data_IF_835988263640
#
_entry.id   IF_835988263640
#
_cell.length_a   1.000
_cell.length_b   1.000
_cell.length_c   1.000
_cell.angle_alpha   90.00
_cell.angle_beta   90.00
_cell.angle_gamma   90.00
#
_symmetry.space_group_name_H-M   'P 1'
#
loop_
_entity.id
_entity.type
_entity.pdbx_description
1 polymer ?
#
# COMPACT_ATOMS: atom_id res chain seq x y z
N UNK A 1 -11.98 -10.33 -30.76
CA UNK A 1 -11.93 -11.48 -29.93
C UNK A 1 -13.49 -11.23 -29.22
N UNK A 2 -14.23 -12.54 -29.22
CA UNK A 2 -15.48 -12.75 -28.45
C UNK A 2 -14.89 -13.01 -26.83
N UNK A 3 -15.79 -11.94 -25.99
CA UNK A 3 -15.42 -12.35 -24.46
C UNK A 3 -16.06 -13.69 -24.03
N UNK A 4 -15.12 -14.03 -23.29
CA UNK A 4 -15.45 -15.50 -22.63
C UNK A 4 -15.25 -15.60 -21.42
N UNK A 5 -14.70 -17.00 -20.37
CA UNK A 5 -14.95 -17.43 -19.65
C UNK A 5 -13.26 -16.82 -18.72
N UNK A 6 -12.44 -16.49 -19.54
CA UNK A 6 -10.93 -16.50 -18.66
C UNK A 6 -10.87 -14.82 -18.93
N UNK A 7 -11.95 -14.11 -19.42
CA UNK A 7 -11.81 -12.66 -19.11
C UNK A 7 -11.91 -12.33 -17.87
N UNK A 8 -13.09 -13.53 -16.97
CA UNK A 8 -13.30 -13.13 -15.76
C UNK A 8 -12.76 -14.31 -14.54
N UNK A 9 -12.01 -14.90 -15.12
CA UNK A 9 -11.30 -15.94 -13.91
C UNK A 9 -9.81 -15.61 -14.11
N UNK A 10 -9.23 -15.66 -12.82
CA UNK A 10 -7.34 -15.52 -12.58
C UNK A 10 -7.32 -16.55 -11.74
N UNK A 11 -6.53 -17.60 -11.99
CA UNK A 11 -5.70 -18.81 -10.85
C UNK A 11 -4.82 -17.27 -10.14
N UNK A 12 -5.51 -16.49 -9.36
CA UNK A 12 -4.25 -15.55 -8.68
C UNK A 12 -3.59 -15.90 -7.48
N UNK A 13 -3.62 -17.37 -7.19
CA UNK A 13 -3.10 -17.75 -6.14
C UNK A 13 -3.19 -17.09 -5.00
N UNK A 14 -3.79 -16.24 -4.83
CA UNK A 14 -4.12 -15.62 -3.04
C UNK A 14 -4.22 -16.10 -1.67
N UNK A 15 -4.20 -17.67 -1.64
CA UNK A 15 -4.14 -18.61 -0.64
C UNK A 15 -2.76 -18.86 -0.48
N UNK A 16 -1.62 -18.74 -1.33
CA UNK A 16 -0.43 -18.61 -1.07
C UNK A 16 0.35 -17.79 -0.68
N UNK A 17 1.37 -17.76 0.47
CA UNK A 17 2.30 -16.49 0.94
C UNK A 17 2.46 -16.20 0.28
N UNK A 18 3.41 -14.51 0.18
CA UNK A 18 4.13 -14.17 -1.26
C UNK A 18 5.75 -13.97 -0.31
N UNK A 19 6.85 -13.74 -0.92
CA UNK A 19 8.26 -13.76 -0.42
C UNK A 19 8.42 -12.48 -0.18
N UNK A 20 8.19 -11.77 1.25
CA UNK A 20 8.42 -10.41 2.21
C UNK A 20 10.14 -10.12 2.02
N UNK A 21 11.01 -11.37 1.57
CA UNK A 21 12.63 -10.80 1.71
C UNK A 21 12.84 -10.00 0.60
N UNK A 22 12.10 -9.41 -0.48
CA UNK A 22 13.08 -8.96 -1.69
C UNK A 22 12.47 -7.64 -1.22
N UNK A 23 12.55 -6.87 -0.63
CA UNK A 23 12.65 -5.46 -0.44
C UNK A 23 12.52 -4.92 1.05
N UNK A 24 13.24 -3.85 1.50
CA UNK A 24 13.27 -3.42 2.55
C UNK A 24 12.41 -2.91 3.16
N UNK A 25 10.98 -2.59 3.12
CA UNK A 25 10.05 -2.76 3.77
C UNK A 25 9.09 -3.79 4.42
N UNK A 26 9.51 -4.89 3.96
CA UNK A 26 9.44 -6.17 4.45
C UNK A 26 7.68 -6.78 4.41
N UNK A 27 7.34 -6.18 2.92
CA UNK A 27 5.89 -6.40 2.92
C UNK A 27 5.56 -6.76 1.36
N UNK A 28 4.88 -7.18 0.80
CA UNK A 28 4.35 -8.06 -0.73
C UNK A 28 2.57 -8.10 -0.93
N UNK A 29 2.69 -6.94 -1.88
CA UNK A 29 1.38 -6.18 -2.25
C UNK A 29 1.17 -7.21 -3.85
N UNK A 30 0.06 -8.36 -3.50
CA UNK A 30 -0.60 -9.07 -4.79
C UNK A 30 -1.81 -7.93 -5.01
N UNK A 31 -2.39 -6.98 -6.42
CA UNK A 31 -3.21 -6.45 -6.49
C UNK A 31 -3.83 -7.22 -7.93
N UNK A 32 -5.00 -7.60 -7.65
CA UNK A 32 -6.30 -7.62 -8.10
C UNK A 32 -7.01 -6.88 -9.18
N UNK A 33 -6.86 -5.97 -9.98
CA UNK A 33 -7.16 -4.74 -10.58
C UNK A 33 -7.74 -5.05 -12.45
N UNK A 34 -8.24 -4.54 -13.12
CA UNK A 34 -8.48 -4.11 -14.18
C UNK A 34 -7.86 -4.45 -15.07
N UNK A 35 -6.09 -4.38 -15.08
CA UNK A 35 -5.29 -4.88 -15.76
C UNK A 35 -4.71 -6.33 -15.47
N UNK A 36 -5.20 -6.84 -13.94
CA UNK A 36 -4.60 -8.32 -14.01
C UNK A 36 -6.04 -9.33 -14.34
N UNK A 37 -7.37 -8.96 -14.17
CA UNK A 37 -8.49 -8.69 -14.46
C UNK A 37 -8.98 -8.47 -14.87
N UNK A 38 -9.33 -8.80 -16.53
CA UNK A 38 -10.43 -7.62 -17.33
C UNK A 38 -11.21 -7.85 -17.22
N UNK A 39 -12.09 -9.08 -16.33
CA UNK A 39 -13.51 -9.10 -16.22
C UNK A 39 -14.15 -7.94 -15.10
N UNK A 40 -13.25 -6.86 -14.31
CA UNK A 40 -13.35 -6.14 -13.50
C UNK A 40 -13.66 -4.47 -13.79
N UNK A 41 -13.51 -4.68 -15.76
CA UNK A 41 -13.83 -3.38 -16.56
C UNK A 41 -15.47 -2.88 -16.27
N UNK A 42 -15.54 -1.89 -15.94
CA UNK A 42 -16.72 -1.08 -15.71
C UNK A 42 -17.33 -1.11 -14.15
N UNK A 43 -16.92 -2.66 -13.15
CA UNK A 43 -17.42 -3.36 -11.99
C UNK A 43 -16.99 -1.82 -10.90
N UNK A 44 -15.99 -1.22 -11.39
CA UNK A 44 -15.42 -0.18 -9.57
C UNK A 44 -15.43 -0.95 -8.93
N UNK A 45 -14.78 -2.19 -8.86
CA UNK A 45 -13.88 -2.93 -7.59
C UNK A 45 -12.77 -3.32 -7.96
N UNK A 46 -11.56 -3.44 -6.70
CA UNK A 46 -10.75 -4.67 -6.96
C UNK A 46 -9.90 -4.97 -5.65
N UNK A 47 -9.03 -6.34 -5.61
CA UNK A 47 -8.94 -7.05 -4.79
C UNK A 47 -7.22 -6.92 -4.33
N UNK A 48 -6.40 -6.61 -3.29
CA UNK A 48 -5.18 -6.83 -2.80
C UNK A 48 -4.95 -7.87 -1.89
N UNK A 49 -4.24 -9.01 -1.59
CA UNK A 49 -3.58 -9.14 -0.32
C UNK A 49 -1.95 -8.64 -0.18
N UNK A 50 -2.06 -8.44 1.02
CA UNK A 50 -0.78 -7.98 1.35
C UNK A 50 -0.04 -9.06 2.40
N UNK A 51 0.97 -9.76 2.00
CA UNK A 51 1.97 -10.19 3.14
C UNK A 51 3.12 -9.21 3.81
N UNK A 52 3.05 -9.59 5.16
CA UNK A 52 3.87 -8.86 5.84
C UNK A 52 4.86 -9.73 6.37
N UNK A 53 6.48 -9.89 6.43
CA UNK A 53 7.40 -9.97 7.37
C UNK A 53 7.44 -9.68 8.53
N UNK A 54 7.80 -10.53 9.72
CA UNK A 54 7.83 -9.74 11.05
C UNK A 54 8.91 -8.50 10.86
N UNK A 55 7.95 -7.21 11.50
CA UNK A 55 8.47 -6.00 11.65
C UNK A 55 8.13 -5.57 9.98
N UNK A 56 7.26 -6.14 8.98
CA UNK A 56 7.15 -5.50 8.13
C UNK A 56 6.09 -4.22 7.81
N UNK A 57 6.12 -3.65 6.92
CA UNK A 57 5.33 -2.58 6.83
C UNK A 57 4.96 -2.36 5.43
N UNK A 58 4.04 -1.85 5.34
CA UNK A 58 3.38 -1.23 4.04
C UNK A 58 2.99 0.25 4.37
N UNK A 59 4.42 0.93 3.81
CA UNK A 59 4.88 2.34 4.37
C UNK A 59 3.07 3.43 3.70
N UNK A 60 3.56 4.81 4.36
CA UNK A 60 2.50 5.64 4.29
C UNK A 60 2.27 5.73 2.92
N UNK A 61 0.98 5.83 2.66
CA UNK A 61 0.67 5.42 0.85
C UNK A 61 -0.78 6.42 0.74
N UNK A 62 -1.30 6.49 -0.10
CA UNK A 62 -2.75 7.13 -0.77
C UNK A 62 -2.90 6.07 -2.21
N UNK A 63 -4.65 5.93 -1.96
CA UNK A 63 -5.27 5.73 -2.89
C UNK A 63 -5.87 6.85 -3.62
N UNK A 64 -5.70 7.58 -5.02
CA UNK A 64 -5.94 8.74 -5.06
C UNK A 64 -7.64 8.36 -6.05
N UNK A 65 -7.80 7.27 -6.21
CA UNK A 65 -9.21 6.86 -6.73
C UNK A 65 -10.11 5.83 -5.95
N UNK A 66 -9.80 5.54 -4.94
CA UNK A 66 -10.21 4.55 -4.28
C UNK A 66 -10.59 4.75 -2.82
N UNK A 67 -11.51 4.91 -2.22
CA UNK A 67 -11.47 3.98 -0.39
C UNK A 67 -10.98 2.63 -0.49
N UNK A 68 -10.35 2.01 0.39
CA UNK A 68 -10.12 0.80 0.84
C UNK A 68 -11.03 0.56 2.22
N UNK A 69 -11.17 -1.27 1.72
CA UNK A 69 -11.22 -1.82 3.59
C UNK A 69 -10.62 -2.94 3.29
N UNK A 70 -9.71 -3.51 4.93
CA UNK A 70 -8.90 -4.29 5.33
C UNK A 70 -9.42 -5.27 6.01
N UNK A 71 -9.21 -6.61 5.54
CA UNK A 71 -9.29 -7.76 7.04
C UNK A 71 -8.26 -8.52 7.10
N UNK A 72 -7.88 -8.45 8.45
CA UNK A 72 -6.80 -9.27 8.81
C UNK A 72 -7.11 -10.94 8.36
N UNK A 73 -6.83 -11.50 7.93
CA UNK A 73 -6.84 -12.76 7.66
C UNK A 73 -5.53 -13.44 8.56
N UNK A 74 -4.81 -13.47 8.93
CA UNK A 74 -3.74 -14.01 10.18
C UNK A 74 -2.92 -12.72 10.18
N UNK A 75 -2.03 -12.94 11.67
CA UNK A 75 -1.50 -12.28 12.60
C UNK A 75 -1.93 -10.83 13.17
N UNK A 76 -1.50 -9.63 13.17
CA UNK A 76 -1.30 -8.54 14.29
C UNK A 76 -1.08 -7.58 12.97
N UNK A 77 -2.09 -6.42 12.84
CA UNK A 77 -1.57 -5.26 12.33
C UNK A 77 -1.29 -3.81 12.84
N UNK A 78 -0.53 -2.76 13.03
CA UNK A 78 -1.32 -1.80 13.45
C UNK A 78 -1.45 -0.87 12.27
N UNK A 79 -2.58 -0.29 12.41
CA UNK A 79 -3.18 0.10 11.02
C UNK A 79 -3.06 1.86 11.23
N UNK A 80 -3.41 2.79 10.43
CA UNK A 80 -4.18 4.18 11.13
C UNK A 80 -4.12 4.73 9.16
N UNK A 81 -4.83 5.79 9.21
CA UNK A 81 -4.95 6.98 8.73
C UNK A 81 -4.74 8.77 9.30
N UNK A 82 -4.50 9.47 8.26
CA UNK A 82 -4.15 10.97 8.84
C UNK A 82 -5.29 11.25 7.81
N UNK A 83 -6.29 12.13 8.96
CA UNK A 83 -7.29 13.17 8.24
C UNK A 83 -6.29 14.39 7.00
N UNK A 84 -7.04 15.07 6.39
CA UNK A 84 -6.41 16.30 6.04
C UNK A 84 -6.73 17.39 6.96
N UNK A 85 -5.92 18.32 6.68
CA UNK A 85 -6.32 19.22 7.56
C UNK A 85 -7.34 19.47 8.30
N UNK A 86 -7.06 19.51 9.79
CA UNK A 86 -5.96 19.43 10.77
C UNK A 86 -5.69 17.77 10.31
N UNK A 87 -4.16 17.67 10.47
CA UNK A 87 -3.40 16.22 9.95
C UNK A 87 -3.55 15.16 11.39
N UNK A 88 -5.40 14.94 11.54
CA UNK A 88 -5.27 13.90 12.63
C UNK A 88 -5.29 12.51 12.41
N UNK A 89 -4.67 11.85 13.55
CA UNK A 89 -4.26 9.77 13.19
C UNK A 89 -5.31 8.86 13.82
N UNK A 90 -6.03 8.62 13.11
CA UNK A 90 -7.18 7.32 13.51
C UNK A 90 -6.20 6.13 13.27
N UNK A 91 -5.87 5.51 14.28
CA UNK A 91 -5.13 4.32 14.62
C UNK A 91 -5.94 3.16 15.47
N UNK A 92 -5.95 2.03 15.02
CA UNK A 92 -5.79 1.08 15.95
C UNK A 92 -4.74 -0.45 15.70
N UNK A 93 -4.84 -1.01 16.40
CA UNK A 93 -3.91 -2.98 16.57
C UNK A 93 -5.16 -3.29 16.11
N UNK A 94 -5.61 -4.20 14.97
CA UNK A 94 -6.21 -5.07 14.41
C UNK A 94 -5.21 -6.42 14.48
N UNK A 95 -6.47 -7.70 15.35
CA UNK A 95 -6.26 -9.10 15.36
C UNK A 95 -7.01 -9.88 14.07
N UNK A 96 -6.35 -11.09 13.87
CA UNK A 96 -7.27 -11.85 13.03
C UNK A 96 -8.59 -11.76 12.91
N UNK A 97 -9.53 -11.34 11.75
CA UNK A 97 -10.83 -10.85 11.47
C UNK A 97 -11.56 -10.12 12.01
N UNK A 98 -10.20 -8.73 12.15
CA UNK A 98 -10.86 -7.47 12.61
C UNK A 98 -10.80 -6.58 11.23
N UNK A 99 -11.56 -5.47 11.34
CA UNK A 99 -12.05 -5.05 9.40
C UNK A 99 -11.19 -3.46 10.12
N UNK A 100 -11.11 -2.46 8.58
CA UNK A 100 -10.68 -1.30 9.49
C UNK A 100 -11.24 -0.73 7.88
N UNK A 101 -11.38 0.42 7.97
CA UNK A 101 -11.60 1.24 6.43
C UNK A 101 -10.80 2.77 6.58
N UNK A 102 -9.99 2.39 5.76
CA UNK A 102 -9.28 3.85 5.03
C UNK A 102 -10.08 4.55 3.56
N UNK A 103 -10.22 5.92 4.12
CA UNK A 103 -11.25 6.71 3.33
C UNK A 103 -10.21 7.21 2.07
N UNK A 104 -10.92 7.39 0.91
CA UNK A 104 -10.30 7.80 -0.73
C UNK A 104 -9.29 9.03 -0.17
N UNK A 105 -8.23 8.77 -0.83
CA UNK A 105 -6.88 9.74 -0.88
C UNK A 105 -6.51 9.73 0.91
N UNK A 106 -6.83 9.65 1.37
CA UNK A 106 -5.71 10.04 3.10
C UNK A 106 -4.61 8.77 2.71
N UNK A 107 -3.54 9.37 3.33
CA UNK A 107 -2.55 8.91 3.97
C UNK A 107 -2.80 7.77 4.54
N UNK A 108 -2.66 6.52 4.32
CA UNK A 108 -2.15 5.81 5.56
C UNK A 108 -1.71 4.41 5.70
N UNK A 109 -1.50 3.28 6.16
CA UNK A 109 -0.15 2.34 6.53
C UNK A 109 -0.92 1.05 6.91
N UNK A 110 -0.20 0.51 6.73
CA UNK A 110 -0.21 -1.06 8.08
C UNK A 110 1.30 -1.21 8.28
N UNK A 111 1.63 -1.50 9.42
CA UNK A 111 2.57 -2.20 10.03
C UNK A 111 2.13 -3.56 10.77
N UNK A 112 3.56 -4.48 10.90
CA UNK A 112 3.20 -5.58 11.83
C UNK A 112 3.99 -5.48 12.67
N UNK A 113 3.60 -5.45 13.96
CA UNK A 113 4.53 -5.31 14.92
C UNK A 113 5.13 -6.32 15.96
N UNK A 114 4.63 -7.58 15.17
CA UNK A 114 5.18 -8.46 15.69
C UNK A 114 7.18 -9.46 15.40
N UNK A 115 7.51 -9.78 15.78
CA UNK A 115 9.14 -9.49 15.96
C UNK A 115 9.13 -11.17 14.83
N UNK A 116 8.50 -12.10 15.02
CA UNK A 116 8.86 -12.85 15.14
C UNK A 116 8.03 -14.07 14.20
N UNK A 117 6.52 -13.45 13.57
CA UNK A 117 5.39 -13.97 13.14
C UNK A 117 5.31 -12.98 11.98
N UNK A 118 4.51 -13.51 10.98
CA UNK A 118 4.43 -12.73 10.26
C UNK A 118 2.92 -12.50 9.87
N UNK A 119 2.38 -11.52 9.11
CA UNK A 119 0.66 -11.22 9.00
C UNK A 119 0.41 -10.96 7.76
N UNK A 120 -0.78 -11.36 7.50
CA UNK A 120 -1.67 -11.28 6.23
C UNK A 120 -3.11 -10.47 6.10
N UNK A 121 -3.02 -9.69 5.29
CA UNK A 121 -4.38 -9.03 5.32
C UNK A 121 -4.74 -8.76 3.57
N UNK A 122 -6.15 -8.88 3.65
CA UNK A 122 -6.52 -8.88 2.19
C UNK A 122 -7.73 -7.50 2.43
N UNK A 123 -7.39 -6.48 1.24
CA UNK A 123 -7.88 -5.35 0.89
C UNK A 123 -8.68 -5.86 -0.19
N UNK A 124 -10.45 -5.03 -0.35
CA UNK A 124 -11.25 -4.37 -1.72
C UNK A 124 -11.10 -3.11 -1.25
N UNK A 125 -11.09 -2.67 -2.97
CA UNK A 125 -11.11 -1.33 -2.76
C UNK A 125 -12.05 -0.89 -4.26
N UNK A 126 -12.79 0.02 -3.58
CA UNK A 126 -13.97 1.44 -4.72
C UNK A 126 -13.49 1.34 -5.55
N UNK A 127 -12.58 0.72 -6.74
CA UNK A 127 -12.23 1.36 -7.59
C UNK A 127 -11.35 0.39 -8.34
N UNK A 128 -11.63 -0.12 -9.89
CA UNK A 128 -11.30 -1.00 -10.65
C UNK A 128 -9.73 -0.99 -11.26
N UNK A 129 -9.19 0.41 -10.85
CA UNK A 129 -8.28 0.85 -10.81
C UNK A 129 -7.91 1.80 -9.45
N UNK A 130 -7.45 1.21 -8.53
CA UNK A 130 -7.20 2.53 -7.78
C UNK A 130 -6.05 3.49 -7.28
N UNK A 131 -4.58 3.16 -7.85
CA UNK A 131 -3.59 3.50 -8.11
C UNK A 131 -2.80 3.60 -6.55
N UNK A 132 -1.69 3.76 -6.81
CA UNK A 132 -1.01 4.14 -5.70
C UNK A 132 -0.15 5.14 -5.37
N UNK A 133 0.02 5.78 -4.81
CA UNK A 133 1.14 6.81 -4.17
C UNK A 133 1.68 6.75 -2.82
N UNK A 134 2.75 5.93 -2.98
CA UNK A 134 3.87 5.76 -2.10
C UNK A 134 4.71 7.12 -1.56
N UNK A 135 4.17 7.40 -0.32
CA UNK A 135 4.77 9.00 -0.20
C UNK A 135 6.25 9.08 -0.01
N UNK A 136 6.49 8.68 0.66
CA UNK A 136 8.43 8.43 0.46
C UNK A 136 8.85 8.27 -0.70
N UNK A 137 8.63 7.27 -1.96
CA UNK A 137 8.99 7.19 -3.44
C UNK A 137 8.78 8.14 -3.91
N UNK A 138 7.28 8.80 -3.73
CA UNK A 138 6.85 10.24 -4.40
C UNK A 138 7.47 11.43 -4.32
N UNK A 139 7.73 11.52 -3.12
CA UNK A 139 8.85 12.77 -2.32
C UNK A 139 9.75 12.97 -2.85
N UNK A 140 10.84 11.52 -2.45
CA UNK A 140 12.34 11.68 -2.50
C UNK A 140 12.85 10.34 -3.25
N UNK A 141 12.04 9.72 -3.57
CA UNK A 141 12.33 8.66 -5.04
C UNK A 141 12.05 9.55 -6.77
N UNK A 142 11.00 10.30 -6.84
CA UNK A 142 10.77 10.86 -8.62
C UNK A 142 11.77 10.56 -9.23
N UNK A 143 11.89 10.39 -10.42
CA UNK A 143 12.42 10.75 -11.75
C UNK A 143 11.51 11.77 -12.57
N UNK A 144 12.52 12.52 -12.87
CA UNK A 144 12.81 13.49 -12.14
C UNK A 144 12.98 13.53 -10.64
N UNK A 145 14.01 14.07 -10.01
CA UNK A 145 14.04 14.42 -8.71
C UNK A 145 13.22 15.51 -7.96
N UNK A 146 12.57 15.93 -6.95
CA UNK A 146 12.04 16.94 -6.36
C UNK A 146 12.78 17.61 -5.91
N UNK A 147 13.49 19.08 -6.91
CA UNK A 147 14.28 20.48 -6.00
C UNK A 147 14.83 20.16 -4.74
N UNK A 148 15.92 19.65 -4.47
CA UNK A 148 16.47 20.05 -2.79
C UNK A 148 15.98 21.30 -1.88
N UNK A 149 15.98 22.86 -2.86
CA UNK A 149 15.18 23.60 -2.25
C UNK A 149 13.93 23.57 -1.54
N UNK A 150 13.18 22.90 -2.95
CA UNK A 150 11.54 22.88 -1.98
C UNK A 150 11.18 21.78 -1.05
N UNK A 151 12.08 20.89 -1.31
CA UNK A 151 12.23 19.64 -0.20
C UNK A 151 12.63 20.02 1.10
N UNK A 152 13.93 20.94 1.59
CA UNK A 152 14.37 21.49 2.55
C UNK A 152 13.84 22.84 3.61
N UNK A 153 13.07 23.90 2.30
CA UNK A 153 12.01 24.56 2.86
C UNK A 153 10.63 23.84 3.30
N UNK A 154 9.84 22.81 2.31
CA UNK A 154 8.86 22.01 2.72
C UNK A 154 9.31 21.15 4.43
N UNK A 155 10.00 20.49 4.47
CA UNK A 155 10.66 19.47 5.49
C UNK A 155 11.40 20.17 7.07
N UNK A 156 11.55 21.71 6.43
CA UNK A 156 12.02 22.23 7.21
C UNK A 156 13.96 22.06 7.97
N UNK A 157 14.63 21.22 7.02
CA UNK A 157 15.61 21.11 7.07
C UNK A 157 16.77 21.21 6.06
N UNK A 158 17.91 21.39 6.47
CA UNK A 158 19.31 21.23 5.75
C UNK A 158 19.03 20.19 4.07
N UNK A 159 19.44 21.41 3.24
CA UNK A 159 19.54 20.42 2.26
C UNK A 159 20.14 18.83 1.94
N UNK A 160 21.71 18.78 2.83
CA UNK A 160 22.27 17.42 2.99
C UNK A 160 21.56 16.62 3.70
N UNK A 161 20.40 17.39 4.37
CA UNK A 161 19.51 15.97 4.66
C UNK A 161 18.32 15.48 3.96
N UNK A 162 17.84 16.42 2.96
CA UNK A 162 16.76 15.68 1.65
C UNK A 162 18.03 14.74 0.73
N UNK A 163 19.04 15.67 0.45
CA UNK A 163 20.40 14.76 -0.68
C UNK A 163 20.39 13.45 -0.22
N UNK A 164 20.40 13.09 1.40
CA UNK A 164 20.40 11.86 2.22
C UNK A 164 19.17 11.01 1.79
N UNK A 165 18.11 11.59 2.32
CA UNK A 165 16.86 11.15 1.63
C UNK A 165 16.62 10.68 0.24
N UNK A 166 16.81 11.80 -0.72
CA UNK A 166 16.82 11.38 -2.20
C UNK A 166 17.65 10.24 -2.40
N UNK A 167 19.03 9.98 -1.80
CA UNK A 167 20.00 8.91 -1.91
C UNK A 167 19.66 7.34 -1.58
N UNK A 168 18.54 6.80 -0.57
CA UNK A 168 17.55 6.12 -0.61
C UNK A 168 17.30 5.27 -1.88
N UNK A 169 17.02 3.93 -1.50
CA UNK A 169 16.56 3.34 -2.07
C UNK A 169 15.38 2.79 -2.30
N UNK A 170 14.52 4.00 -2.98
CA UNK A 170 12.96 3.55 -2.74
C UNK A 170 12.45 2.16 -3.71
N UNK A 171 12.19 1.72 -3.14
CA UNK A 171 11.33 0.15 -3.60
C UNK A 171 10.40 0.50 -3.66
N UNK A 172 9.25 -1.20 -5.07
CA UNK A 172 8.50 -0.78 -5.14
C UNK A 172 8.38 -1.77 -4.42
N UNK A 173 7.10 -2.10 -3.82
CA UNK A 173 6.64 -3.55 -3.00
C UNK A 173 5.21 -4.10 -3.69
N UNK A 174 4.63 -3.07 -4.48
CA UNK A 174 3.78 -4.03 -6.13
C UNK A 174 4.16 -4.46 -6.60
N UNK A 175 4.23 -6.18 -6.60
CA UNK A 175 3.73 -7.24 -7.59
C UNK A 175 2.88 -7.62 -8.53
#
# INVERSE_FOLDING_TARGET
MAVNVDDFFKQAYLDKPRDTTKNKVGSTITLINAMELPGLNTLGISLARIDYAPFGENPPHTHPRATEILTVLEGTLYVGFVTSNPNKLFAKVLNKGDVFVFPQGLIHFQFNPIHDKPAVANAALSSQNPGVITIANAVFGSKPPISDDVLAKAFQVEKGTIDWLQAQFWENNHN
#
